data_IF_997112393886
#
_entry.id   IF_997112393886
#
_cell.length_a   1.000
_cell.length_b   1.000
_cell.length_c   1.000
_cell.angle_alpha   90.00
_cell.angle_beta   90.00
_cell.angle_gamma   90.00
#
_symmetry.space_group_name_H-M   'P 1'
#
loop_
_entity.id
_entity.type
_entity.pdbx_description
1 polymer ?
#
# COMPACT_ATOMS: atom_id res chain seq x y z
N UNK A 1 -19.14 12.35 8.13
CA UNK A 1 -18.10 11.16 7.91
C UNK A 1 -17.18 11.14 7.49
N UNK A 2 -15.78 11.38 7.52
CA UNK A 2 -14.81 11.51 6.90
C UNK A 2 -13.84 10.15 7.56
N UNK A 3 -13.87 9.31 6.71
CA UNK A 3 -13.09 8.48 7.07
C UNK A 3 -12.04 8.36 6.30
N UNK A 4 -10.57 9.12 7.01
CA UNK A 4 -8.98 8.90 6.15
C UNK A 4 -8.53 7.42 6.66
N UNK A 5 -8.65 6.91 5.51
CA UNK A 5 -8.05 5.75 4.95
C UNK A 5 -6.69 5.54 5.60
N UNK A 6 -6.16 4.66 6.61
CA UNK A 6 -5.19 4.07 7.38
C UNK A 6 -4.59 3.05 5.92
N UNK A 7 -2.99 3.39 6.42
CA UNK A 7 -2.62 2.13 5.89
C UNK A 7 -2.94 0.64 5.90
N UNK A 8 -3.42 0.06 5.11
CA UNK A 8 -4.16 -1.41 5.41
C UNK A 8 -3.07 -2.14 5.58
N UNK A 9 -1.30 -2.00 6.12
CA UNK A 9 -0.35 -2.95 6.32
C UNK A 9 0.04 -2.64 7.79
N UNK A 10 0.25 -1.21 7.91
CA UNK A 10 0.71 -0.98 9.87
C UNK A 10 -0.34 -0.41 10.18
N UNK A 11 -1.75 -0.17 9.86
CA UNK A 11 -3.04 0.55 10.41
C UNK A 11 -2.70 1.70 11.10
N UNK A 12 -1.46 2.21 10.96
CA UNK A 12 -0.80 3.56 11.78
C UNK A 12 -0.51 4.95 11.24
N UNK A 13 -0.67 4.44 9.70
CA UNK A 13 -0.28 5.51 8.80
C UNK A 13 -1.53 5.88 7.97
N UNK A 14 -1.46 7.47 7.70
CA UNK A 14 -2.16 7.69 6.60
C UNK A 14 -2.16 7.04 5.12
N UNK A 15 -2.83 6.79 4.46
CA UNK A 15 -2.57 6.03 3.24
C UNK A 15 -2.84 7.12 2.12
N UNK A 16 -1.30 7.08 1.59
CA UNK A 16 -0.83 8.30 0.77
C UNK A 16 -1.33 7.51 -1.09
N UNK A 17 -1.25 6.13 -1.38
CA UNK A 17 -0.82 5.57 -2.47
C UNK A 17 -1.62 4.27 -2.72
N UNK A 18 -2.45 4.15 -3.48
CA UNK A 18 -2.92 2.46 -3.82
C UNK A 18 -2.68 1.90 -4.84
N UNK A 19 -2.68 0.35 -3.79
CA UNK A 19 -1.49 -0.63 -5.21
C UNK A 19 -2.51 -1.11 -6.26
N UNK A 20 -1.75 -1.34 -7.66
CA UNK A 20 -2.27 -1.44 -8.27
C UNK A 20 -2.86 -3.17 -8.16
N UNK A 21 -2.28 -3.86 -8.00
CA UNK A 21 -2.87 -5.14 -8.24
C UNK A 21 -3.17 -5.25 -6.87
N UNK A 22 -4.07 -5.05 -6.03
CA UNK A 22 -4.74 -5.28 -4.70
C UNK A 22 -5.50 -4.22 -4.78
N UNK A 23 -5.75 -3.29 -5.09
CA UNK A 23 -6.07 -2.27 -4.65
C UNK A 23 -6.52 -1.82 -3.11
N UNK A 24 -5.11 -2.43 -2.34
CA UNK A 24 -5.06 -1.68 -1.31
C UNK A 24 -4.36 -0.69 -1.03
N UNK A 25 -4.98 0.30 -0.34
CA UNK A 25 -4.26 1.50 0.34
C UNK A 25 -3.25 1.40 1.45
N UNK A 26 -1.81 2.17 0.85
CA UNK A 26 -1.07 1.93 1.74
C UNK A 26 -0.36 3.53 1.95
N UNK A 27 0.72 3.35 2.68
CA UNK A 27 1.68 4.84 3.42
C UNK A 27 2.86 4.64 2.10
N UNK A 28 3.53 5.91 2.37
CA UNK A 28 5.22 5.74 1.33
C UNK A 28 5.50 4.52 1.73
N UNK A 29 5.97 4.23 3.35
CA UNK A 29 6.68 3.32 3.45
C UNK A 29 6.40 1.96 3.13
N UNK A 30 4.90 1.78 2.73
CA UNK A 30 4.72 0.29 2.22
C UNK A 30 4.24 0.08 1.04
N UNK A 31 4.44 1.13 0.16
CA UNK A 31 4.43 1.39 -1.25
C UNK A 31 5.69 1.54 -1.69
N UNK A 32 5.88 0.26 -2.40
CA UNK A 32 7.16 -0.03 -3.67
C UNK A 32 6.79 0.23 -4.48
N UNK A 33 7.37 1.73 -4.68
CA UNK A 33 7.51 2.94 -6.09
C UNK A 33 7.87 2.47 -7.38
N UNK A 34 9.58 1.19 -7.28
CA UNK A 34 9.98 1.18 -8.48
C UNK A 34 8.93 -0.26 -8.84
N UNK A 35 7.78 -1.11 -8.02
CA UNK A 35 6.54 -1.88 -8.83
C UNK A 35 5.66 -1.21 -8.87
N UNK A 36 5.25 -0.46 -8.25
CA UNK A 36 3.72 0.79 -8.53
C UNK A 36 3.49 0.04 -7.58
N UNK A 37 3.54 -0.69 -6.28
CA UNK A 37 2.80 -2.14 -5.40
C UNK A 37 3.17 -1.47 -4.37
N UNK A 38 2.37 -2.34 -3.29
CA UNK A 38 2.84 -2.45 -1.93
C UNK A 38 3.68 -3.68 -1.75
N UNK A 39 4.55 -3.73 -0.57
CA UNK A 39 5.21 -4.52 -0.30
C UNK A 39 4.98 -5.86 -0.44
N UNK A 40 3.96 -6.34 0.11
CA UNK A 40 3.27 -7.49 -0.55
C UNK A 40 2.92 -8.09 -1.01
N UNK A 41 2.50 -6.91 -2.15
CA UNK A 41 2.57 -8.02 -3.77
C UNK A 41 3.80 -7.89 -4.23
N UNK A 42 4.77 -6.67 -4.21
CA UNK A 42 5.95 -6.63 -4.50
C UNK A 42 6.54 -7.84 -4.14
N UNK A 43 6.65 -8.15 -2.78
CA UNK A 43 7.34 -9.64 -2.65
C UNK A 43 6.79 -10.57 -3.20
N UNK A 44 5.91 -10.95 -3.43
CA UNK A 44 5.08 -11.61 -4.19
C UNK A 44 5.53 -12.11 -5.70
N UNK A 45 6.19 -10.90 -6.47
CA UNK A 45 5.70 -10.59 -7.84
C UNK A 45 7.17 -11.31 -8.05
N UNK A 46 8.37 -11.84 -7.25
CA UNK A 46 9.50 -12.64 -7.77
C UNK A 46 9.82 -13.92 -8.11
N UNK A 47 8.62 -14.16 -9.00
CA UNK A 47 8.46 -15.18 -9.09
C UNK A 47 9.20 -16.07 -10.69
#
# INVERSE_FOLDING_TARGET
MSVTTLCQVCESATANYTCDACGAAVCAEHYDRAAGLCVSCAAGSRR
#
